data_IF_604818935457
#
_entry.id   IF_604818935457
#
_cell.length_a   1.000
_cell.length_b   1.000
_cell.length_c   1.000
_cell.angle_alpha   90.00
_cell.angle_beta   90.00
_cell.angle_gamma   90.00
#
_symmetry.space_group_name_H-M   'P 1'
#
loop_
_entity.id
_entity.type
_entity.pdbx_description
1 polymer ?
#
# COMPACT_ATOMS: atom_id res chain seq x y z
N UNK A 1 6.76 -9.85 -6.29
CA UNK A 1 6.17 -9.15 -7.40
C UNK A 1 5.64 -10.63 -8.35
N UNK A 2 6.55 -11.20 -8.58
CA UNK A 2 6.27 -12.64 -9.77
C UNK A 2 5.15 -13.26 -9.29
N UNK A 3 4.23 -13.41 -7.94
CA UNK A 3 3.31 -14.42 -7.84
C UNK A 3 1.85 -13.22 -8.22
N UNK A 4 2.17 -11.88 -8.38
CA UNK A 4 1.19 -11.10 -8.49
C UNK A 4 1.12 -11.29 -10.33
N UNK A 5 2.00 -11.53 -10.99
CA UNK A 5 2.28 -11.47 -12.58
C UNK A 5 1.94 -12.94 -12.77
N UNK A 6 2.23 -14.03 -12.53
CA UNK A 6 1.83 -15.38 -11.75
C UNK A 6 0.36 -15.33 -12.29
N UNK A 7 -0.04 -14.82 -11.20
CA UNK A 7 -1.37 -14.46 -11.49
C UNK A 7 -2.45 -13.76 -12.13
N UNK A 8 -1.66 -13.00 -13.16
CA UNK A 8 -2.98 -12.04 -14.32
C UNK A 8 -2.56 -11.12 -13.94
N UNK A 9 -2.56 -10.58 -12.71
CA UNK A 9 -2.32 -8.89 -12.49
C UNK A 9 -1.78 -7.71 -13.29
N UNK A 10 -2.10 -7.03 -13.85
CA UNK A 10 -1.38 -6.21 -14.79
C UNK A 10 -2.10 -4.66 -13.73
N UNK A 11 -2.51 -4.06 -13.25
CA UNK A 11 -3.43 -3.31 -12.58
C UNK A 11 -2.98 -3.55 -11.24
N UNK A 12 -1.88 -3.31 -10.74
CA UNK A 12 -1.18 -3.21 -9.12
C UNK A 12 -0.25 -2.32 -8.74
N UNK A 13 -0.35 -1.63 -7.88
CA UNK A 13 0.85 -0.84 -7.37
C UNK A 13 0.73 -1.36 -5.22
N UNK A 14 2.27 -1.42 -5.09
CA UNK A 14 2.59 -1.37 -3.45
C UNK A 14 3.21 0.05 -3.38
N UNK A 15 2.18 0.48 -1.94
CA UNK A 15 2.89 1.21 -1.50
C UNK A 15 3.18 0.82 -0.32
N UNK A 16 4.63 1.16 0.13
CA UNK A 16 5.80 1.05 1.28
C UNK A 16 5.37 2.26 2.20
N UNK A 17 4.79 2.36 3.68
CA UNK A 17 4.41 3.57 4.09
C UNK A 17 5.59 3.27 5.30
N UNK A 18 6.06 4.35 5.31
CA UNK A 18 7.06 4.47 6.27
C UNK A 18 6.99 5.74 7.27
N UNK A 19 7.81 5.85 9.04
CA UNK A 19 7.79 6.76 9.42
C UNK A 19 9.19 7.73 9.04
N UNK A 20 10.22 7.05 8.70
CA UNK A 20 11.95 7.08 8.02
C UNK A 20 11.91 6.87 6.61
N UNK A 21 12.05 7.59 5.69
CA UNK A 21 12.72 6.89 4.42
C UNK A 21 13.69 6.09 4.28
N UNK A 22 13.72 4.76 3.78
CA UNK A 22 14.18 3.46 3.60
C UNK A 22 14.54 3.25 2.64
N UNK A 23 14.27 4.61 1.71
CA UNK A 23 15.35 4.82 0.16
C UNK A 23 14.93 3.66 -0.23
N UNK A 24 14.00 2.70 -0.90
CA UNK A 24 13.47 1.99 -1.46
C UNK A 24 14.12 2.25 -3.09
N UNK A 25 15.17 1.59 -3.79
CA UNK A 25 15.59 1.26 -5.00
C UNK A 25 14.35 1.85 -6.01
N UNK A 26 14.59 2.04 -6.74
CA UNK A 26 13.26 2.68 -7.98
C UNK A 26 13.16 1.42 -8.49
N UNK A 27 11.31 0.71 -8.00
CA UNK A 27 11.13 -0.72 -8.68
C UNK A 27 9.07 0.09 -9.48
N UNK A 28 9.25 -0.84 -10.45
CA UNK A 28 7.88 -0.30 -11.08
C UNK A 28 6.95 -1.09 -10.03
N UNK A 29 5.89 0.02 -10.68
CA UNK A 29 4.61 -0.37 -9.09
C UNK A 29 5.31 -0.78 -7.72
N UNK A 30 6.09 -0.01 -7.33
CA UNK A 30 6.38 0.29 -5.85
C UNK A 30 6.46 1.54 -5.58
N UNK A 31 5.90 2.18 -4.47
CA UNK A 31 5.83 3.51 -4.27
C UNK A 31 6.46 3.71 -2.62
N UNK A 32 7.02 4.06 -2.49
CA UNK A 32 7.46 4.61 -0.84
C UNK A 32 6.73 5.51 -0.43
N UNK A 33 6.12 5.91 0.67
CA UNK A 33 5.75 7.44 1.02
C UNK A 33 6.09 7.00 2.59
N UNK A 34 6.41 8.40 3.21
CA UNK A 34 7.06 8.32 4.23
C UNK A 34 6.30 9.76 4.89
N UNK A 35 5.84 9.27 6.05
CA UNK A 35 4.73 10.02 6.72
C UNK A 35 5.41 11.12 7.69
N UNK A 36 4.92 12.46 7.41
CA UNK A 36 5.74 13.09 8.10
C UNK A 36 5.62 13.09 9.69
N UNK A 37 7.00 13.72 10.32
CA UNK A 37 7.15 13.63 11.73
C UNK A 37 6.23 14.92 12.34
N UNK A 38 5.81 15.77 11.38
CA UNK A 38 4.87 16.97 12.02
C UNK A 38 3.66 16.06 11.68
N UNK A 39 3.01 15.32 10.94
CA UNK A 39 1.79 14.74 10.63
C UNK A 39 1.35 14.17 11.68
N UNK A 40 -0.24 14.58 12.01
CA UNK A 40 -1.08 14.25 13.39
C UNK A 40 -2.42 13.78 13.03
N UNK A 41 -2.88 12.49 13.13
CA UNK A 41 -4.16 12.38 12.83
C UNK A 41 -5.23 12.74 13.88
N UNK A 42 -6.68 13.03 12.99
CA UNK A 42 -7.84 13.60 13.70
C UNK A 42 -7.97 13.51 14.89
N UNK A 43 -7.60 12.07 15.11
CA UNK A 43 -8.01 10.73 16.13
C UNK A 43 -7.26 10.80 17.32
N UNK A 44 -6.05 11.43 16.89
CA UNK A 44 -4.55 10.77 17.37
C UNK A 44 -4.39 9.32 17.36
N UNK A 45 -4.86 8.85 16.79
CA UNK A 45 -4.05 7.56 16.27
C UNK A 45 -2.55 7.50 15.88
N UNK A 46 -1.87 6.71 16.00
CA UNK A 46 -0.45 6.31 16.15
C UNK A 46 0.17 4.47 15.34
N UNK A 47 1.27 4.77 15.39
CA UNK A 47 1.82 3.35 14.77
C UNK A 47 0.84 3.20 13.06
N UNK A 48 0.44 1.58 13.22
CA UNK A 48 -0.12 1.34 11.84
C UNK A 48 -1.28 2.59 11.04
N UNK A 49 -2.22 2.94 12.32
CA UNK A 49 -3.35 3.69 12.23
C UNK A 49 -2.51 4.75 11.40
N UNK A 50 -1.77 5.51 11.41
CA UNK A 50 -1.36 6.83 11.44
C UNK A 50 -0.76 6.50 10.02
N UNK A 51 -0.04 5.48 9.58
CA UNK A 51 0.96 5.37 8.46
C UNK A 51 -0.49 5.08 7.45
N UNK A 52 -1.44 4.54 7.71
CA UNK A 52 -2.61 4.05 6.94
C UNK A 52 -3.56 5.34 6.85
N UNK A 53 -3.96 6.22 7.84
CA UNK A 53 -4.61 7.26 7.36
C UNK A 53 -3.85 8.32 6.55
N UNK A 54 -2.56 8.43 6.52
CA UNK A 54 -2.03 9.35 5.79
C UNK A 54 -1.86 8.77 4.67
N UNK A 55 -1.80 7.73 3.67
CA UNK A 55 -1.98 7.45 2.72
C UNK A 55 -3.78 7.75 2.04
N UNK A 56 -4.00 7.96 2.56
CA UNK A 56 -5.51 8.64 2.22
C UNK A 56 -5.95 10.25 2.46
N UNK A 57 -5.10 10.88 2.86
CA UNK A 57 -5.29 12.35 2.79
C UNK A 57 -5.04 12.84 1.31
N UNK A 58 -5.86 13.64 0.75
CA UNK A 58 -6.05 14.16 -0.50
C UNK A 58 -4.69 14.32 -1.17
N UNK A 59 -3.63 15.19 -0.34
CA UNK A 59 -2.62 15.60 -1.20
C UNK A 59 -1.50 14.37 -1.42
N UNK A 60 -1.46 12.81 -0.78
CA UNK A 60 -1.17 11.51 -0.95
C UNK A 60 -1.53 10.66 -1.65
N UNK A 61 -2.71 10.62 -1.69
CA UNK A 61 -3.60 9.52 -2.18
C UNK A 61 -3.78 9.71 -3.25
N UNK A 62 -3.17 8.58 -4.28
CA UNK A 62 -3.34 8.71 -5.95
C UNK A 62 -4.34 7.78 -6.63
N UNK A 63 -5.40 6.38 -5.47
CA UNK A 63 -6.46 6.15 -5.78
C UNK A 63 -7.62 6.57 -6.76
N UNK A 64 -8.12 6.15 -7.87
CA UNK A 64 -9.33 6.57 -7.97
C UNK A 64 -10.24 6.05 -7.72
N UNK A 65 -11.63 6.04 -7.56
CA UNK A 65 -12.94 5.93 -7.27
C UNK A 65 -13.50 4.31 -7.07
N UNK A 66 -12.67 3.77 -8.66
CA UNK A 66 -12.82 2.26 -8.77
C UNK A 66 -11.84 1.66 -8.24
N UNK A 67 -10.69 2.22 -7.54
CA UNK A 67 -9.49 1.51 -7.12
C UNK A 67 -9.59 0.36 -5.66
N UNK A 68 -9.49 -0.07 -5.40
CA UNK A 68 -9.58 -1.63 -4.55
C UNK A 68 -8.19 -1.51 -3.44
N UNK A 69 -8.19 -1.16 -2.06
CA UNK A 69 -7.40 -1.38 -1.43
C UNK A 69 -7.64 -2.83 -0.55
N UNK A 70 -6.45 -3.32 -0.64
CA UNK A 70 -6.15 -4.65 -0.10
C UNK A 70 -5.11 -4.53 1.47
N UNK A 71 -5.30 -4.48 2.46
CA UNK A 71 -4.75 -4.27 3.18
C UNK A 71 -4.06 -5.60 3.99
N UNK A 72 -3.20 -6.05 3.46
CA UNK A 72 -1.78 -7.51 4.18
C UNK A 72 -0.98 -7.05 5.35
N UNK A 73 -1.21 -7.55 6.22
CA UNK A 73 -0.36 -8.00 7.30
C UNK A 73 1.04 -8.21 7.38
N UNK A 74 1.74 -8.37 7.77
CA UNK A 74 3.62 -8.44 7.37
C UNK A 74 3.92 -9.47 7.67
N UNK A 75 3.02 -10.46 8.43
CA UNK A 75 2.72 -12.30 8.25
C UNK A 75 1.97 -12.49 7.08
N UNK A 76 1.47 -11.82 6.33
CA UNK A 76 0.46 -12.64 5.52
C UNK A 76 1.45 -12.58 4.09
N UNK A 77 1.62 -14.15 3.38
CA UNK A 77 1.96 -14.40 2.79
C UNK A 77 1.21 -14.22 1.15
N UNK A 78 1.73 -13.18 0.34
CA UNK A 78 1.13 -13.54 -0.92
C UNK A 78 1.02 -14.91 -1.69
N UNK A 79 0.17 -15.46 -1.39
CA UNK A 79 0.35 -16.72 -2.67
C UNK A 79 -0.70 -16.60 -3.93
N UNK A 80 -0.58 -17.26 -4.94
CA UNK A 80 -1.00 -17.30 -6.71
C UNK A 80 -2.54 -17.29 -6.49
N UNK A 81 -3.17 -18.37 -5.58
CA UNK A 81 -4.75 -18.11 -5.05
C UNK A 81 -5.22 -16.81 -4.47
N UNK A 82 -4.97 -16.28 -3.83
CA UNK A 82 -4.96 -15.01 -3.05
C UNK A 82 -4.69 -13.89 -4.15
N UNK A 83 -3.75 -13.77 -4.95
CA UNK A 83 -4.31 -12.60 -6.26
C UNK A 83 -5.38 -13.15 -6.90
N UNK A 84 -5.54 -14.37 -7.68
CA UNK A 84 -6.97 -14.96 -8.11
C UNK A 84 -7.78 -14.59 -6.97
N UNK A 85 -8.09 -14.47 -6.18
CA UNK A 85 -9.14 -14.23 -5.71
C UNK A 85 -9.05 -12.31 -5.70
N UNK A 86 -8.07 -11.80 -5.37
CA UNK A 86 -8.54 -10.38 -5.83
C UNK A 86 -8.58 -9.83 -7.44
N UNK A 87 -8.40 -10.72 -8.28
CA UNK A 87 -8.41 -10.34 -10.04
C UNK A 87 -10.34 -10.94 -10.50
N UNK A 88 -10.66 -11.73 -9.74
CA UNK A 88 -11.50 -12.40 -9.85
C UNK A 88 -13.37 -11.79 -9.34
N UNK A 89 -12.70 -10.55 -8.72
CA UNK A 89 -13.34 -9.55 -8.41
C UNK A 89 -13.99 -7.97 -9.30
#
# INVERSE_FOLDING_TARGET
MKTCYDSGMENFIFEVVTDKAIHLPPQPRVREVVVPTSYRTKSGAKFKARALQYCLEDDVNILQDNDWIVHLDEETLLTTNACWLLVAW
#
